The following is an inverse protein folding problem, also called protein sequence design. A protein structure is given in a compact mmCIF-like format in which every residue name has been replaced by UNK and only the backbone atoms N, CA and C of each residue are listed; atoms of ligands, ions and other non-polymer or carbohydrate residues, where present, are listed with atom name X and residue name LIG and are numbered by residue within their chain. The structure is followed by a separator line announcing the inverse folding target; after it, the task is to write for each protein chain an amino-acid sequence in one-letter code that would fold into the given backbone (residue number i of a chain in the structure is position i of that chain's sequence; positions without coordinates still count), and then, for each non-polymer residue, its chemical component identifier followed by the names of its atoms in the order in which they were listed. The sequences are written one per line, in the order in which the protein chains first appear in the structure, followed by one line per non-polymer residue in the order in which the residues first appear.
data_IF_117758932844
#
_entry.id   IF_117758932844
#
_cell.length_a   1.000
_cell.length_b   1.000
_cell.length_c   1.000
_cell.angle_alpha   90.00
_cell.angle_beta   90.00
_cell.angle_gamma   90.00
#
_symmetry.space_group_name_H-M   'P 1'
#
loop_
_entity.id
_entity.type
_entity.pdbx_description
1 polymer ?
#
# COMPACT_ATOMS: atom_id res chain seq x y z
N UNK A 1 -6.49 -2.78 -15.82
CA UNK A 1 -5.12 -4.26 -15.47
C UNK A 1 -5.51 -3.15 -13.90
N UNK A 2 -5.10 -4.17 -12.26
CA UNK A 2 -4.87 -3.82 -10.97
C UNK A 2 -3.70 -4.09 -11.25
N UNK A 3 -2.82 -2.97 -10.57
CA UNK A 3 -1.32 -3.13 -10.40
C UNK A 3 -1.34 -3.02 -8.91
N UNK A 4 -0.63 -3.71 -8.28
CA UNK A 4 -0.49 -3.93 -6.34
C UNK A 4 0.92 -4.00 -6.59
N UNK A 5 1.55 -2.86 -5.83
CA UNK A 5 2.66 -2.59 -5.91
C UNK A 5 3.38 -2.65 -4.35
N UNK A 6 4.47 -3.19 -3.76
CA UNK A 6 5.07 -3.42 -2.23
C UNK A 6 6.35 -3.14 -2.93
N UNK A 7 7.58 -2.67 -2.38
CA UNK A 7 8.85 -2.22 -2.59
C UNK A 7 9.36 -3.73 -1.42
N UNK A 8 10.25 -4.54 -1.80
CA UNK A 8 10.85 -6.15 -1.08
C UNK A 8 12.11 -5.22 -0.66
N UNK A 9 12.54 -4.60 -0.79
CA UNK A 9 13.76 -3.97 -0.53
C UNK A 9 14.37 -3.01 0.56
N UNK A 10 15.25 -2.78 1.20
CA UNK A 10 15.03 -2.30 2.81
C UNK A 10 16.84 -1.79 2.60
N UNK A 11 16.80 -1.24 3.46
CA UNK A 11 18.02 -0.02 4.24
C UNK A 11 18.73 -0.78 5.07
N UNK A 12 17.81 -1.68 6.05
CA UNK A 12 18.44 -2.46 7.57
C UNK A 12 19.05 -3.31 6.62
N UNK A 13 20.77 -3.45 7.53
CA UNK A 13 21.86 -4.68 7.17
C UNK A 13 21.01 -5.51 8.23
N UNK A 14 20.15 -5.59 9.21
CA UNK A 14 19.87 -6.30 9.95
C UNK A 14 18.07 -6.47 10.64
N UNK A 15 17.16 -7.07 10.42
CA UNK A 15 16.24 -7.30 10.24
C UNK A 15 15.90 -8.38 11.54
N UNK A 16 14.63 -7.48 12.06
CA UNK A 16 14.22 -8.24 13.64
C UNK A 16 12.84 -7.92 13.55
N UNK A 17 12.25 -8.72 13.60
CA UNK A 17 11.03 -9.00 13.88
C UNK A 17 10.44 -9.42 15.57
N UNK A 18 9.62 -8.88 16.04
CA UNK A 18 8.82 -9.88 17.32
C UNK A 18 7.92 -9.60 17.36
N UNK A 19 6.87 -10.07 18.25
CA UNK A 19 5.47 -9.63 18.84
C UNK A 19 5.62 -8.71 20.07
N UNK A 20 4.93 -7.81 20.07
CA UNK A 20 4.56 -6.67 21.50
C UNK A 20 3.25 -6.73 21.03
N UNK A 21 2.39 -7.46 22.47
CA UNK A 21 1.10 -7.45 22.20
C UNK A 21 0.38 -7.59 21.08
N UNK A 22 -0.53 -6.79 20.46
CA UNK A 22 -1.06 -7.10 19.38
C UNK A 22 -0.33 -6.44 18.07
N UNK A 23 0.86 -6.64 18.45
CA UNK A 23 1.18 -5.40 17.06
C UNK A 23 2.88 -6.04 16.83
N UNK A 24 3.14 -6.13 15.65
CA UNK A 24 4.69 -6.52 15.18
C UNK A 24 5.46 -5.51 15.56
N UNK A 25 6.94 -5.28 16.07
CA UNK A 25 7.92 -4.67 16.29
C UNK A 25 9.05 -4.93 15.82
N UNK A 26 9.51 -3.79 14.81
CA UNK A 26 10.90 -4.36 14.16
C UNK A 26 10.84 -3.08 13.53
N UNK A 27 12.19 -3.70 12.23
CA UNK A 27 12.07 -2.86 10.76
C UNK A 27 11.21 -3.34 9.93
N UNK A 28 10.20 -2.60 10.19
CA UNK A 28 8.99 -2.79 9.50
C UNK A 28 8.74 -2.72 7.76
N UNK A 29 9.80 -1.66 7.17
CA UNK A 29 9.89 -1.05 5.79
C UNK A 29 10.41 -1.75 5.13
N UNK A 30 9.89 -2.44 3.90
CA UNK A 30 8.32 -2.64 3.78
C UNK A 30 8.13 -3.97 4.25
N UNK A 31 8.46 -4.78 4.53
CA UNK A 31 7.86 -6.24 5.36
C UNK A 31 6.67 -6.06 5.22
N UNK A 32 5.97 -5.42 6.22
CA UNK A 32 4.47 -5.98 6.51
C UNK A 32 3.54 -5.50 5.38
N UNK A 33 3.98 -4.24 4.78
CA UNK A 33 3.23 -3.83 3.04
C UNK A 33 3.57 -5.35 2.58
N UNK A 34 4.67 -6.11 2.23
CA UNK A 34 4.86 -7.45 1.15
C UNK A 34 3.98 -8.38 1.81
N UNK A 35 4.22 -8.35 3.60
CA UNK A 35 3.66 -9.45 3.84
C UNK A 35 1.97 -9.16 3.49
N UNK A 36 1.09 -7.72 3.94
CA UNK A 36 -0.38 -8.24 3.90
C UNK A 36 -0.65 -8.15 1.80
N UNK A 37 0.08 -8.07 0.89
CA UNK A 37 -0.47 -8.24 -0.05
C UNK A 37 -0.12 -9.40 -0.50
N UNK A 38 1.10 -10.06 0.01
CA UNK A 38 0.72 -11.78 -0.59
C UNK A 38 0.05 -12.34 0.06
N UNK A 39 -0.52 -12.05 1.18
CA UNK A 39 -1.82 -12.49 2.18
C UNK A 39 -2.74 -12.30 1.87
N UNK A 40 -2.95 -11.40 0.61
CA UNK A 40 -4.24 -11.10 -0.08
C UNK A 40 -4.35 -11.61 -1.37
N UNK A 41 -2.70 -11.52 -1.94
CA UNK A 41 -2.89 -12.33 -3.20
C UNK A 41 -2.88 -13.90 -2.91
N UNK A 42 -2.38 -14.60 -2.06
CA UNK A 42 -2.06 -15.95 -1.83
C UNK A 42 -3.68 -16.71 -1.06
N UNK A 43 -4.45 -15.81 -0.93
CA UNK A 43 -5.87 -16.07 -0.56
C UNK A 43 -6.49 -16.97 -1.16
N UNK A 44 -6.36 -16.86 -2.86
CA UNK A 44 -7.52 -17.53 -3.52
C UNK A 44 -8.67 -16.96 -3.85
N UNK A 45 -8.33 -15.46 -3.25
CA UNK A 45 -10.08 -14.81 -3.75
C UNK A 45 -9.54 -13.79 -4.60
N UNK A 46 -8.48 -13.26 -5.46
CA UNK A 46 -8.68 -12.54 -6.04
C UNK A 46 -8.03 -13.29 -7.76
N UNK A 47 -8.51 -12.37 -8.72
CA UNK A 47 -7.77 -13.09 -10.10
C UNK A 47 -7.23 -12.66 -10.70
N UNK A 48 -6.29 -13.77 -10.86
CA UNK A 48 -4.69 -13.51 -11.87
C UNK A 48 -4.86 -12.49 -12.99
N UNK A 49 -6.37 -12.94 -13.73
CA UNK A 49 -6.38 -12.46 -14.81
C UNK A 49 -6.64 -11.01 -15.24
N UNK A 50 -6.98 -10.30 -13.99
CA UNK A 50 -7.06 -8.36 -13.96
C UNK A 50 -6.11 -7.69 -12.90
N UNK A 51 -5.28 -9.02 -12.47
CA UNK A 51 -4.48 -8.24 -10.98
C UNK A 51 -2.80 -8.26 -11.08
N UNK A 52 -2.18 -7.65 -11.23
CA UNK A 52 -0.82 -8.07 -10.87
C UNK A 52 -0.15 -7.57 -9.91
N UNK A 53 0.06 -8.44 -9.03
CA UNK A 53 1.29 -8.00 -7.67
C UNK A 53 2.55 -7.88 -8.26
N UNK A 54 3.67 -6.38 -7.91
CA UNK A 54 4.94 -6.29 -8.10
C UNK A 54 5.35 -6.05 -6.75
N UNK A 55 6.40 -7.00 -6.54
CA UNK A 55 7.22 -6.57 -5.07
C UNK A 55 8.60 -6.14 -6.54
N UNK A 56 8.60 -4.91 -5.90
CA UNK A 56 9.24 -4.15 -6.44
C UNK A 56 10.78 -3.76 -6.13
N UNK A 57 11.71 -3.58 -6.07
CA UNK A 57 12.95 -2.80 -5.44
C UNK A 57 13.68 -1.87 -6.04
N UNK A 58 14.42 -1.34 -5.27
CA UNK A 58 15.07 0.03 -4.86
C UNK A 58 14.29 1.33 -4.68
N UNK A 59 13.13 1.34 -4.23
CA UNK A 59 12.65 1.93 -3.62
C UNK A 59 13.00 3.28 -2.68
N UNK A 60 14.29 2.69 -1.98
CA UNK A 60 14.78 3.03 -0.82
C UNK A 60 15.84 3.90 -1.48
N UNK A 61 16.41 4.12 -2.56
CA UNK A 61 17.38 4.52 -3.25
C UNK A 61 16.99 5.55 -4.33
N UNK A 62 16.15 4.82 -5.92
CA UNK A 62 16.33 5.67 -7.19
C UNK A 62 14.93 4.88 -7.45
N UNK A 63 13.91 4.21 -6.76
CA UNK A 63 12.56 3.34 -7.19
C UNK A 63 12.93 2.89 -8.80
N UNK A 64 13.79 2.26 -8.86
CA UNK A 64 14.09 0.97 -9.89
C UNK A 64 13.28 0.29 -10.59
N UNK A 65 12.69 -0.20 -9.58
CA UNK A 65 11.67 -1.50 -9.91
C UNK A 65 10.27 -0.67 -9.84
N UNK A 66 9.68 0.25 -9.34
CA UNK A 66 8.27 1.09 -10.10
C UNK A 66 8.34 1.46 -11.33
N UNK A 67 10.24 2.13 -11.65
CA UNK A 67 10.23 2.36 -13.10
C UNK A 67 9.63 1.56 -13.96
N UNK A 68 10.00 0.31 -13.93
CA UNK A 68 10.17 -0.82 -14.96
C UNK A 68 8.35 -1.69 -14.99
N UNK A 69 8.22 -1.20 -14.09
CA UNK A 69 6.87 -1.78 -13.98
C UNK A 69 5.90 -0.47 -14.51
N UNK A 70 6.27 0.45 -14.10
CA UNK A 70 5.64 1.91 -15.16
C UNK A 70 5.52 1.82 -16.51
N UNK A 71 6.48 1.47 -16.81
CA UNK A 71 6.80 0.59 -18.30
C UNK A 71 4.95 0.23 -19.25
N UNK A 72 4.88 -0.68 -18.04
CA UNK A 72 3.02 -1.39 -18.76
C UNK A 72 2.00 -1.08 -17.97
N UNK A 73 2.22 0.00 -17.30
CA UNK A 73 1.47 1.00 -16.81
C UNK A 73 0.49 1.68 -18.23
N UNK A 74 -1.13 1.56 -17.91
CA UNK A 74 -1.77 2.38 -19.23
C UNK A 74 -2.68 3.45 -18.29
N UNK A 75 -2.81 4.89 -18.85
CA UNK A 75 -3.87 5.58 -18.17
C UNK A 75 -5.23 4.72 -17.88
N UNK A 76 -5.76 3.38 -18.27
CA UNK A 76 -6.73 3.18 -17.65
C UNK A 76 -6.52 2.04 -16.32
N UNK A 77 -5.41 1.78 -16.16
CA UNK A 77 -4.86 0.98 -14.94
C UNK A 77 -5.17 1.66 -13.50
N UNK A 78 -5.54 0.65 -12.32
CA UNK A 78 -5.55 1.54 -11.30
C UNK A 78 -4.19 0.61 -10.87
N UNK A 79 -3.44 1.55 -10.14
CA UNK A 79 -2.25 1.09 -9.14
C UNK A 79 -2.38 1.48 -7.81
N UNK A 80 -1.94 0.42 -7.15
CA UNK A 80 -2.18 0.72 -5.16
C UNK A 80 -0.95 0.38 -5.34
N UNK A 81 -0.12 1.47 -4.39
CA UNK A 81 1.14 1.19 -3.64
C UNK A 81 0.90 0.97 -2.10
N UNK A 82 1.46 -0.18 -1.78
CA UNK A 82 1.09 -0.59 -0.24
C UNK A 82 2.58 -0.41 0.42
N UNK A 83 2.41 0.38 1.61
CA UNK A 83 3.47 0.62 2.46
C UNK A 83 3.29 0.81 3.44
N UNK A 84 4.43 1.33 4.57
CA UNK A 84 4.27 1.91 6.15
C UNK A 84 3.81 3.03 5.86
N UNK A 85 3.15 3.84 6.67
CA UNK A 85 3.31 5.30 7.01
C UNK A 85 3.28 5.55 8.62
N UNK A 86 3.43 7.06 9.03
CA UNK A 86 3.35 7.47 10.17
C UNK A 86 2.21 8.48 10.24
N UNK A 87 2.03 7.97 9.45
CA UNK A 87 0.73 9.07 9.33
C UNK A 87 -0.53 8.79 10.85
N UNK A 88 -0.94 9.72 11.45
CA UNK A 88 -1.09 9.56 12.88
C UNK A 88 -2.94 9.42 12.63
N UNK A 89 -3.32 8.20 12.90
CA UNK A 89 -4.58 7.63 13.29
C UNK A 89 -4.22 6.49 13.98
N UNK A 90 -5.72 6.59 14.57
CA UNK A 90 -6.75 5.40 15.25
C UNK A 90 -6.85 4.13 14.47
N UNK A 91 -7.34 4.61 13.22
CA UNK A 91 -7.74 3.52 12.43
C UNK A 91 -6.85 2.53 12.00
N UNK A 92 -7.54 1.03 11.36
CA UNK A 92 -6.68 -0.13 10.82
C UNK A 92 -5.74 -0.05 9.64
N UNK A 93 -5.84 1.23 8.75
CA UNK A 93 -4.95 1.64 7.46
C UNK A 93 -5.79 3.00 7.33
N UNK A 94 -4.58 3.43 5.76
CA UNK A 94 -5.15 4.67 5.56
C UNK A 94 -5.23 4.70 4.10
N UNK A 95 -5.48 5.47 3.73
CA UNK A 95 -5.48 5.26 2.20
C UNK A 95 -5.26 7.21 1.79
N UNK A 96 -4.19 7.07 0.96
CA UNK A 96 -3.10 8.75 0.67
C UNK A 96 -3.28 8.99 -0.51
N UNK A 97 -2.87 10.17 -1.02
CA UNK A 97 -2.81 10.51 -2.27
C UNK A 97 -3.48 10.22 -3.22
N UNK A 98 -4.66 10.17 -3.00
CA UNK A 98 -6.18 9.26 -3.87
C UNK A 98 -6.86 10.73 -4.17
N UNK A 99 -5.94 11.43 -5.28
CA UNK A 99 -6.22 12.61 -6.05
C UNK A 99 -7.87 12.44 -7.11
N UNK A 100 -7.96 11.13 -7.46
CA UNK A 100 -9.34 10.66 -8.21
C UNK A 100 -10.40 11.35 -8.16
N UNK A 101 -11.36 11.54 -8.09
CA UNK A 101 -12.41 11.54 -7.03
C UNK A 101 -13.51 10.91 -8.01
N UNK A 102 -13.50 9.83 -8.77
CA UNK A 102 -13.96 8.51 -9.45
C UNK A 102 -13.32 7.39 -8.43
N UNK A 103 -12.00 7.64 -8.45
CA UNK A 103 -11.26 6.29 -7.48
C UNK A 103 -12.08 6.20 -5.86
N UNK A 104 -11.78 7.97 -5.43
CA UNK A 104 -12.05 8.33 -3.66
C UNK A 104 -13.38 7.42 -3.54
N UNK A 105 -14.52 8.18 -4.64
CA UNK A 105 -16.43 7.40 -4.98
C UNK A 105 -16.47 5.99 -4.52
N UNK A 106 -15.29 5.48 -5.55
CA UNK A 106 -15.62 3.47 -5.56
C UNK A 106 -14.88 3.09 -4.42
N UNK A 107 -13.74 3.55 -3.58
CA UNK A 107 -13.42 3.55 -2.41
C UNK A 107 -14.23 3.65 -1.33
N UNK A 108 -15.15 4.44 -1.27
CA UNK A 108 -16.01 5.20 -0.07
C UNK A 108 -17.05 3.77 -0.09
N UNK A 109 -17.67 3.54 -1.53
CA UNK A 109 -18.77 2.87 -1.81
C UNK A 109 -18.53 1.60 -1.27
N UNK A 110 -17.38 0.92 -1.69
CA UNK A 110 -17.29 -0.64 -1.23
C UNK A 110 -16.56 -1.03 -0.19
N UNK A 111 -15.81 0.09 0.64
CA UNK A 111 -14.68 -0.08 1.63
C UNK A 111 -15.55 0.11 3.31
N UNK A 112 -17.17 1.00 3.07
CA UNK A 112 -17.83 1.33 3.97
C UNK A 112 -17.81 0.28 5.39
N UNK A 113 -17.49 -0.81 5.17
CA UNK A 113 -17.29 -1.96 6.73
C UNK A 113 -15.94 -1.35 7.14
N UNK A 114 -15.00 -0.58 6.73
CA UNK A 114 -13.77 -0.69 7.17
C UNK A 114 -13.32 0.33 7.57
N UNK A 115 -12.74 0.43 8.91
CA UNK A 115 -12.16 1.18 9.50
C UNK A 115 -10.55 2.09 9.16
N UNK A 116 -11.19 3.12 7.89
CA UNK A 116 -9.55 3.68 7.40
C UNK A 116 -10.10 4.73 7.49
N UNK A 117 -8.91 5.99 6.83
CA UNK A 117 -8.64 7.65 6.88
C UNK A 117 -8.93 7.69 5.19
N UNK A 118 -9.21 8.38 4.71
CA UNK A 118 -8.67 8.53 3.34
C UNK A 118 -8.43 9.99 2.70
N UNK A 119 -7.35 10.32 2.45
CA UNK A 119 -6.76 11.90 2.53
C UNK A 119 -6.01 12.12 0.75
N UNK A 120 -6.69 12.61 0.34
CA UNK A 120 -5.93 13.24 -1.13
C UNK A 120 -4.37 13.56 -1.08
N UNK A 121 -4.25 14.07 0.25
CA UNK A 121 -2.69 14.18 0.45
C UNK A 121 -1.38 13.15 1.19
N UNK A 122 -0.82 13.59 1.36
CA UNK A 122 -0.03 12.52 2.32
C UNK A 122 0.26 13.39 3.77
N UNK A 123 -0.41 13.14 4.73
CA UNK A 123 -0.27 13.45 5.93
C UNK A 123 1.13 13.10 7.27
N UNK A 124 1.33 12.30 6.18
CA UNK A 124 3.05 11.55 6.91
C UNK A 124 3.65 12.26 7.21
N UNK A 125 4.19 12.43 8.63
CA UNK A 125 5.52 13.72 9.06
C UNK A 125 7.22 13.01 8.42
N UNK A 126 6.89 11.73 8.51
CA UNK A 126 8.51 11.22 8.13
C UNK A 126 8.41 11.14 6.71
N UNK A 127 7.95 10.43 5.55
CA UNK A 127 8.07 10.70 4.22
C UNK A 127 7.12 11.05 3.48
N UNK A 128 7.25 11.26 2.45
CA UNK A 128 6.20 11.99 1.70
C UNK A 128 6.48 11.57 -0.17
N UNK A 129 7.82 10.82 -0.34
CA UNK A 129 8.29 9.89 -1.37
C UNK A 129 7.94 8.87 -0.84
N UNK A 130 7.33 7.94 -2.54
CA UNK A 130 7.25 6.36 -2.35
C UNK A 130 6.77 6.61 -3.74
N UNK A 131 6.43 5.10 -4.27
CA UNK A 131 6.58 4.88 -5.74
C UNK A 131 5.54 5.34 -6.29
N UNK A 132 4.10 5.76 -5.46
CA UNK A 132 3.32 6.69 -6.11
C UNK A 132 3.84 7.70 -7.27
N UNK A 133 4.86 8.35 -6.73
CA UNK A 133 5.56 9.56 -7.53
C UNK A 133 5.94 8.99 -9.12
N UNK A 134 5.87 7.55 -9.17
CA UNK A 134 6.48 7.27 -10.25
C UNK A 134 4.78 6.98 -11.19
N UNK A 135 4.11 6.18 -10.53
CA UNK A 135 2.99 5.89 -11.17
C UNK A 135 1.94 7.06 -11.80
N UNK A 136 1.86 8.16 -10.53
CA UNK A 136 1.38 9.21 -11.12
C UNK A 136 1.21 9.80 -12.54
N UNK A 137 2.42 9.93 -13.03
CA UNK A 137 2.67 10.14 -14.04
C UNK A 137 2.22 9.28 -15.55
N UNK A 138 1.41 7.97 -15.43
CA UNK A 138 1.14 7.14 -16.16
C UNK A 138 -0.30 6.48 -16.10
N UNK A 139 -1.08 7.19 -14.76
CA UNK A 139 -2.33 7.13 -14.75
C UNK A 139 -2.59 7.90 -13.55
N UNK A 140 -3.71 8.42 -13.63
CA UNK A 140 -4.84 8.94 -12.18
C UNK A 140 -5.36 7.92 -11.69
N UNK A 141 -5.67 6.99 -11.56
CA UNK A 141 -6.39 6.43 -10.66
C UNK A 141 -5.40 5.02 -10.10
N UNK A 142 -4.89 6.29 -8.88
CA UNK A 142 -3.89 5.32 -8.18
C UNK A 142 -4.11 5.92 -7.00
N UNK A 143 -3.71 5.65 -5.72
CA UNK A 143 -3.81 6.12 -4.13
C UNK A 143 -2.57 4.93 -3.73
N UNK A 144 -2.02 5.53 -2.52
CA UNK A 144 -1.62 4.47 -1.42
C UNK A 144 -2.26 4.19 -0.23
N UNK A 145 -1.66 2.76 -0.37
CA UNK A 145 -2.47 2.18 1.24
C UNK A 145 -1.53 2.03 2.04
N UNK A 146 -1.35 2.78 2.95
CA UNK A 146 -0.60 2.88 3.81
C UNK A 146 -0.69 1.69 5.63
N UNK A 147 0.18 1.23 5.91
CA UNK A 147 0.28 0.40 7.08
C UNK A 147 0.76 1.07 8.03
N UNK A 148 -0.27 1.80 9.19
CA UNK A 148 0.44 3.22 10.11
C UNK A 148 0.85 2.67 11.32
N UNK A 149 2.44 2.81 10.97
CA UNK A 149 3.23 2.56 12.03
C UNK A 149 3.88 3.74 13.26
N UNK A 150 3.85 3.30 14.46
CA UNK A 150 3.67 4.08 15.61
C UNK A 150 5.60 3.57 16.58
N UNK A 151 5.98 5.02 17.27
CA UNK A 151 7.10 4.53 17.82
C UNK A 151 8.90 5.15 17.26
N UNK A 152 7.94 6.04 16.45
CA UNK A 152 9.29 7.07 15.63
C UNK A 152 9.34 6.96 13.60
N UNK A 153 10.71 7.29 13.76
CA UNK A 153 10.77 7.59 12.06
C UNK A 153 10.86 5.75 11.68
N UNK A 154 10.15 5.26 10.94
CA UNK A 154 10.30 3.69 10.36
C UNK A 154 11.68 3.74 9.36
N UNK A 155 12.14 4.34 8.84
CA UNK A 155 13.23 4.49 8.10
C UNK A 155 14.61 4.44 8.96
N UNK A 156 14.47 4.75 10.26
CA UNK A 156 15.78 4.46 11.11
C UNK A 156 15.60 3.48 12.46
N UNK A 157 14.31 3.47 12.42
CA UNK A 157 14.53 2.49 13.75
C UNK A 157 12.79 1.64 13.51
N UNK A 158 13.28 0.75 14.71
CA UNK A 158 12.20 -0.21 14.78
C UNK A 158 10.98 0.71 15.38
N UNK A 159 9.66 0.11 14.54
CA UNK A 159 8.44 0.76 14.84
C UNK A 159 7.75 -0.58 15.02
N UNK A 160 6.29 -0.20 15.29
CA UNK A 160 5.10 -0.89 15.69
C UNK A 160 3.98 -0.95 14.67
N UNK A 161 3.64 -2.18 14.64
CA UNK A 161 2.28 -2.07 13.56
C UNK A 161 1.28 -3.01 13.69
N UNK A 162 0.07 -2.56 14.15
CA UNK A 162 -1.31 -3.23 15.06
C UNK A 162 -1.18 -4.48 13.68
N UNK A 163 -1.05 -6.06 14.29
CA UNK A 163 -1.47 -7.30 13.24
C UNK A 163 -2.61 -7.52 12.60
N UNK A 164 -3.96 -6.45 13.04
CA UNK A 164 -5.00 -6.36 12.71
C UNK A 164 -4.87 -5.24 11.61
N UNK A 165 -3.97 -4.52 11.36
CA UNK A 165 -3.88 -3.14 10.21
C UNK A 165 -3.51 -4.69 9.30
N UNK A 166 -2.81 -5.31 9.43
CA UNK A 166 -2.30 -6.06 7.82
C UNK A 166 -3.36 -7.04 7.48
N UNK A 167 -4.25 -7.65 8.34
CA UNK A 167 -5.40 -7.90 8.22
C UNK A 167 -6.72 -7.62 7.23
N UNK A 168 -6.77 -6.25 8.11
CA UNK A 168 -7.68 -5.47 7.26
C UNK A 168 -7.29 -4.68 6.19
N UNK A 169 -6.16 -4.27 5.87
CA UNK A 169 -5.12 -3.74 4.19
C UNK A 169 -5.52 -5.23 3.35
N UNK A 170 -5.14 -6.34 3.91
CA UNK A 170 -5.27 -7.70 3.21
C UNK A 170 -7.16 -7.90 2.65
N UNK A 171 -7.35 -7.31 3.50
CA UNK A 171 -9.12 -7.48 3.00
C UNK A 171 -9.73 -6.54 2.18
N UNK A 172 -9.15 -5.31 2.40
CA UNK A 172 -9.54 -4.36 1.64
C UNK A 172 -9.05 -4.70 0.29
N UNK A 173 -7.54 -5.45 0.23
CA UNK A 173 -7.18 -5.46 -1.11
C UNK A 173 -7.99 -6.00 -1.67
N UNK A 174 -8.18 -7.57 -1.18
CA UNK A 174 -9.10 -8.70 -1.79
C UNK A 174 -10.41 -8.09 -2.44
N UNK A 175 -11.47 -6.95 -1.63
CA UNK A 175 -12.45 -6.11 -1.73
C UNK A 175 -12.40 -5.80 -3.13
N UNK A 176 -11.46 -4.71 -3.42
CA UNK A 176 -10.99 -3.76 -4.00
C UNK A 176 -10.92 -4.59 -5.54
N UNK A 177 -10.27 -5.29 -5.55
CA UNK A 177 -9.72 -6.62 -6.61
C UNK A 177 -11.27 -7.12 -7.22
N UNK A 178 -12.08 -7.48 -6.14
CA UNK A 178 -13.49 -8.25 -6.71
C UNK A 178 -14.06 -7.30 -7.52
N UNK A 179 -14.28 -5.95 -6.56
CA UNK A 179 -15.17 -5.03 -7.19
C UNK A 179 -15.16 -4.11 -7.97
N UNK A 180 -13.65 -3.78 -8.32
CA UNK A 180 -13.35 -2.91 -10.03
C UNK A 180 -13.45 -4.11 -11.18
N UNK A 181 -13.95 -3.06 -11.64
CA UNK A 181 -14.47 -3.76 -13.06
C UNK A 181 -14.15 -2.68 -14.08
N UNK A 182 -13.05 -1.91 -14.11
CA UNK A 182 -12.72 -0.96 -14.80
C UNK A 182 -13.43 0.11 -14.38
N UNK A 183 -12.24 1.77 -14.67
CA UNK A 183 -13.35 3.00 -14.67
C UNK A 183 -13.22 3.39 -15.83
N UNK A 184 -12.81 1.80 -17.20
CA UNK A 184 -13.33 2.44 -18.84
C UNK A 184 -14.74 1.82 -18.78
N UNK A 185 -15.52 3.51 -19.26
CA UNK A 185 -16.32 3.88 -19.72
C UNK A 185 -16.29 5.14 -20.64
#
# INVERSE_FOLDING_TARGET
MIFISAHSDTNFKKVRLNIDGECYKGYLDNYIGVYAVMKAYFSGSISFEYVRLELTYGEEVNMEGAKQVAKEVTSNDLVIVVDVTATKTNKDFVIEKCKSKKVNKFLEDILIDFNYDLYEGCPDPVSNVDEVEVYKHKTKNYFFLGLPCTGGDYNLFEVKCKIKSIDEVARALIKICKEYKSFSI
#
